data_IF_920595369274
#
_entry.id   IF_920595369274
#
_cell.length_a   1.000
_cell.length_b   1.000
_cell.length_c   1.000
_cell.angle_alpha   90.00
_cell.angle_beta   90.00
_cell.angle_gamma   90.00
#
_symmetry.space_group_name_H-M   'P 1'
#
loop_
_entity.id
_entity.type
_entity.pdbx_description
1 polymer ?
#
# COMPACT_ATOMS: atom_id res chain seq x y z
N UNK A 1 -1.18 -4.77 -10.58
CA UNK A 1 0.00 -5.48 -11.90
C UNK A 1 -0.58 -5.44 -13.06
N UNK A 2 -2.05 -6.76 -13.16
CA UNK A 2 -2.64 -6.98 -14.35
C UNK A 2 -3.31 -5.96 -15.08
N UNK A 3 -4.01 -4.90 -14.65
CA UNK A 3 -4.54 -3.26 -15.30
C UNK A 3 -3.06 -3.35 -15.94
N UNK A 4 -2.00 -2.75 -15.71
CA UNK A 4 -0.68 -2.30 -16.71
C UNK A 4 -0.53 -3.08 -18.07
N UNK A 5 -0.56 -4.81 -17.76
CA UNK A 5 -0.23 -5.63 -18.89
C UNK A 5 -1.62 -5.59 -20.30
N UNK A 6 -2.48 -5.56 -19.28
CA UNK A 6 -4.15 -4.72 -20.74
C UNK A 6 -3.98 -3.59 -21.33
N UNK A 7 -3.25 -2.78 -20.88
CA UNK A 7 -3.29 -1.68 -21.33
C UNK A 7 -2.08 -1.58 -22.34
N UNK A 8 -0.99 -2.46 -22.16
CA UNK A 8 0.38 -2.18 -23.04
C UNK A 8 -0.15 -3.03 -24.30
N UNK A 9 -0.81 -4.25 -24.06
CA UNK A 9 -1.43 -4.80 -24.96
C UNK A 9 -2.90 -4.19 -26.15
N UNK A 10 -2.90 -2.89 -25.54
CA UNK A 10 -3.82 -2.58 -25.93
C UNK A 10 -5.65 -2.74 -26.15
N UNK A 11 -5.45 -3.38 -24.40
CA UNK A 11 -7.04 -3.74 -24.24
C UNK A 11 -7.31 -2.74 -22.84
N UNK A 12 -8.22 -2.23 -23.57
CA UNK A 12 -8.85 -1.07 -22.01
C UNK A 12 -9.59 -2.01 -20.90
N UNK A 13 -9.01 -1.47 -19.88
CA UNK A 13 -9.63 -2.29 -18.58
C UNK A 13 -10.82 -2.41 -17.98
N UNK A 14 -11.66 -3.07 -18.15
CA UNK A 14 -12.70 -3.07 -17.78
C UNK A 14 -12.74 -2.55 -16.12
N UNK A 15 -13.23 -1.80 -15.94
CA UNK A 15 -12.86 -1.41 -13.83
C UNK A 15 -14.16 -1.25 -13.44
N UNK A 16 -15.08 -2.23 -13.85
CA UNK A 16 -16.83 -2.64 -13.34
C UNK A 16 -16.31 -3.11 -12.09
N UNK A 17 -15.85 -2.94 -11.03
CA UNK A 17 -16.22 -3.19 -9.95
C UNK A 17 -17.55 -2.77 -8.91
N UNK A 18 -18.71 -3.39 -9.74
CA UNK A 18 -20.42 -3.23 -9.14
C UNK A 18 -20.08 -3.75 -7.95
N UNK A 19 -20.64 -2.65 -6.43
CA UNK A 19 -21.39 -3.08 -5.62
C UNK A 19 -22.25 -4.36 -5.61
N UNK A 20 -21.85 -4.91 -4.66
CA UNK A 20 -23.09 -5.78 -3.82
C UNK A 20 -22.54 -6.99 -2.74
N UNK A 21 -22.41 -6.56 -1.55
CA UNK A 21 -22.92 -7.79 -0.94
C UNK A 21 -23.09 -6.81 0.69
N UNK A 22 -24.18 -6.88 1.23
CA UNK A 22 -24.86 -7.53 2.08
C UNK A 22 -24.35 -7.49 3.22
N UNK A 23 -24.63 -7.42 4.95
CA UNK A 23 -25.67 -7.44 5.40
C UNK A 23 -25.96 -7.97 6.83
N UNK A 24 -25.78 -7.13 8.05
CA UNK A 24 -26.58 -8.31 9.30
C UNK A 24 -25.98 -8.83 10.04
N UNK A 25 -26.18 -8.24 11.32
CA UNK A 25 -26.76 -9.15 12.56
C UNK A 25 -25.67 -9.92 13.34
N UNK A 26 -25.55 -9.44 14.65
CA UNK A 26 -26.03 -9.84 15.95
C UNK A 26 -25.74 -11.28 16.58
N UNK A 27 -24.79 -11.38 17.79
CA UNK A 27 -25.06 -12.73 18.37
C UNK A 27 -24.20 -12.25 20.02
N UNK A 28 -24.96 -12.25 20.84
CA UNK A 28 -24.43 -12.19 22.48
C UNK A 28 -23.84 -13.70 23.00
N UNK A 29 -23.40 -13.13 24.40
CA UNK A 29 -23.10 -14.03 25.19
C UNK A 29 -21.59 -14.49 25.23
N UNK A 30 -21.14 -14.22 26.89
CA UNK A 30 -20.09 -15.41 27.18
C UNK A 30 -18.87 -14.73 28.25
N UNK A 31 -19.41 -14.78 29.58
CA UNK A 31 -18.29 -14.36 30.22
C UNK A 31 -17.26 -15.78 30.60
N UNK A 32 -15.99 -14.86 31.20
CA UNK A 32 -15.17 -15.81 31.89
C UNK A 32 -14.00 -16.31 31.70
N UNK A 33 -12.80 -16.01 32.64
CA UNK A 33 -11.17 -16.19 32.08
C UNK A 33 -10.10 -15.80 32.18
N UNK A 34 -9.59 -15.51 33.36
CA UNK A 34 -8.67 -14.98 34.22
C UNK A 34 -7.09 -15.43 33.62
N UNK A 35 -6.12 -14.63 33.19
CA UNK A 35 -5.09 -15.63 33.88
C UNK A 35 -3.91 -15.04 32.23
N UNK A 36 -2.67 -14.47 32.36
CA UNK A 36 -1.50 -14.63 32.17
C UNK A 36 -1.10 -13.86 31.29
N UNK A 37 -0.32 -12.80 31.36
CA UNK A 37 1.67 -12.78 31.40
C UNK A 37 1.69 -13.60 30.00
N UNK A 38 1.67 -12.21 28.27
CA UNK A 38 2.49 -12.80 27.89
C UNK A 38 2.91 -11.19 27.00
N UNK A 39 4.08 -10.79 27.99
CA UNK A 39 4.72 -9.75 26.87
C UNK A 39 4.48 -9.66 25.45
N UNK A 40 4.12 -8.49 25.25
CA UNK A 40 3.92 -8.42 23.89
C UNK A 40 5.34 -8.12 23.45
N UNK A 41 5.96 -9.04 22.59
CA UNK A 41 6.90 -9.40 21.56
C UNK A 41 6.93 -8.27 20.58
N UNK A 42 6.90 -6.77 20.72
CA UNK A 42 7.71 -5.87 20.17
C UNK A 42 8.72 -6.59 19.49
N UNK A 43 8.42 -7.60 18.31
CA UNK A 43 10.18 -7.95 17.46
C UNK A 43 10.89 -6.39 17.46
N UNK A 44 11.82 -6.10 18.63
CA UNK A 44 12.61 -4.91 18.42
C UNK A 44 13.41 -5.63 17.38
N UNK A 45 13.02 -4.40 16.14
CA UNK A 45 14.22 -4.69 14.99
C UNK A 45 15.75 -4.70 15.45
N UNK A 46 16.34 -5.65 16.12
CA UNK A 46 17.63 -5.74 16.78
C UNK A 46 18.25 -4.86 16.33
N UNK A 47 19.58 -4.13 17.40
CA UNK A 47 20.24 -2.91 17.68
C UNK A 47 21.48 -3.68 16.64
N UNK A 48 21.29 -3.88 15.57
CA UNK A 48 22.67 -3.90 13.97
C UNK A 48 22.11 -2.76 13.70
N UNK A 49 23.22 -1.92 13.77
CA UNK A 49 23.00 -0.48 13.13
C UNK A 49 23.83 -0.65 12.23
N UNK A 50 24.29 -1.70 11.61
CA UNK A 50 24.65 -1.44 10.12
C UNK A 50 23.66 -2.05 9.38
N UNK A 51 22.71 -3.01 10.14
CA UNK A 51 21.76 -3.88 8.78
C UNK A 51 20.78 -2.73 8.83
N UNK A 52 20.18 -1.64 10.01
CA UNK A 52 19.43 -0.73 10.00
C UNK A 52 19.78 0.52 9.30
N UNK A 53 20.75 0.66 8.35
CA UNK A 53 20.95 1.39 8.00
C UNK A 53 21.21 0.96 6.22
N UNK A 54 21.45 -0.02 5.79
CA UNK A 54 21.21 -0.60 4.95
C UNK A 54 19.60 -0.75 4.26
N UNK A 55 18.81 -1.47 5.22
CA UNK A 55 17.41 -0.81 4.97
C UNK A 55 16.62 0.25 4.57
N UNK A 56 17.72 1.26 5.63
CA UNK A 56 17.45 2.61 5.63
C UNK A 56 17.91 3.22 4.15
N UNK A 57 19.07 2.60 3.13
CA UNK A 57 19.23 3.28 2.19
C UNK A 57 18.29 2.43 1.31
N UNK A 58 17.51 1.62 1.32
CA UNK A 58 17.00 0.49 0.58
C UNK A 58 15.55 1.32 0.90
N UNK A 59 15.03 1.52 1.98
CA UNK A 59 13.21 2.05 1.95
C UNK A 59 13.51 3.50 1.23
N UNK A 60 15.11 4.15 1.65
CA UNK A 60 14.57 5.59 0.62
C UNK A 60 14.77 5.51 -0.60
N UNK A 61 15.46 4.48 -1.19
CA UNK A 61 15.63 4.14 -2.42
C UNK A 61 14.15 4.10 -2.86
N UNK A 62 13.79 2.94 -2.46
CA UNK A 62 11.91 2.39 -3.08
C UNK A 62 11.28 3.60 -2.95
N UNK A 63 11.13 4.10 -1.91
CA UNK A 63 10.32 5.05 -1.70
C UNK A 63 10.54 6.61 -2.50
N UNK A 64 11.55 6.95 -2.93
CA UNK A 64 11.80 7.93 -4.03
C UNK A 64 11.06 7.14 -5.46
N UNK A 65 11.78 5.66 -5.63
CA UNK A 65 10.99 5.52 -6.74
C UNK A 65 9.30 5.46 -6.61
N UNK A 66 8.75 5.05 -5.77
CA UNK A 66 7.46 4.89 -5.57
C UNK A 66 6.68 6.21 -6.07
N UNK A 67 7.57 7.42 -5.24
CA UNK A 67 7.32 8.58 -5.24
C UNK A 67 7.31 9.35 -7.29
N UNK A 68 8.49 8.54 -7.91
CA UNK A 68 8.84 8.94 -9.26
C UNK A 68 7.49 8.38 -9.66
N UNK A 69 7.47 7.10 -10.00
CA UNK A 69 6.18 6.44 -10.85
C UNK A 69 4.56 7.17 -9.91
N UNK A 70 4.42 7.25 -8.71
CA UNK A 70 3.40 8.10 -8.82
C UNK A 70 2.74 9.41 -9.24
N UNK A 71 4.24 10.01 -9.71
CA UNK A 71 4.42 11.64 -10.27
C UNK A 71 4.10 11.31 -11.91
N UNK A 72 4.37 10.20 -12.54
CA UNK A 72 4.50 9.72 -13.90
C UNK A 72 2.89 9.82 -14.22
N UNK A 73 2.20 8.87 -13.14
CA UNK A 73 1.17 8.45 -13.46
C UNK A 73 -0.32 9.63 -13.30
N UNK A 74 0.18 11.16 -12.41
CA UNK A 74 -0.48 12.19 -12.53
C UNK A 74 -0.79 12.54 -13.66
N UNK A 75 0.77 12.65 -14.63
CA UNK A 75 0.98 13.61 -15.38
C UNK A 75 -0.04 12.41 -16.38
N UNK A 76 -0.42 11.48 -16.94
CA UNK A 76 -0.31 10.40 -17.44
C UNK A 76 -2.15 10.23 -17.74
N UNK A 77 -2.69 10.94 -16.12
CA UNK A 77 -3.71 10.76 -16.01
C UNK A 77 -4.13 11.98 -17.02
N UNK A 78 -3.62 13.13 -16.39
CA UNK A 78 -4.30 14.51 -17.28
C UNK A 78 -3.95 14.39 -19.04
N UNK A 79 -3.09 13.81 -19.19
CA UNK A 79 -2.98 13.42 -20.96
C UNK A 79 -3.87 12.72 -21.45
N UNK A 80 -3.91 11.48 -21.05
CA UNK A 80 -5.31 10.35 -21.41
C UNK A 80 -6.11 10.82 -22.09
N UNK A 81 -6.86 10.83 -23.35
CA UNK A 81 -7.84 11.14 -23.62
C UNK A 81 -9.04 10.08 -23.35
N UNK A 82 -8.74 8.95 -23.09
CA UNK A 82 -9.82 7.66 -22.84
C UNK A 82 -10.02 7.24 -21.82
N UNK A 83 -11.56 7.88 -21.37
CA UNK A 83 -11.73 7.94 -19.53
C UNK A 83 -11.91 6.75 -18.85
N UNK A 84 -11.56 5.41 -19.85
CA UNK A 84 -11.29 3.96 -19.28
C UNK A 84 -9.62 4.01 -18.51
N UNK A 85 -8.91 3.88 -19.62
CA UNK A 85 -7.74 4.39 -19.16
C UNK A 85 -7.31 5.35 -17.83
N UNK A 86 -7.55 6.20 -18.07
CA UNK A 86 -7.98 7.42 -16.68
C UNK A 86 -8.71 6.52 -15.59
N UNK A 87 -9.70 6.50 -15.66
CA UNK A 87 -10.28 5.44 -14.43
C UNK A 87 -9.32 4.11 -14.06
N UNK A 88 -8.62 3.49 -14.97
CA UNK A 88 -7.74 2.48 -14.67
C UNK A 88 -6.43 2.85 -13.48
N UNK A 89 -5.86 4.08 -14.55
CA UNK A 89 -4.32 4.59 -14.10
C UNK A 89 -4.86 5.63 -12.21
N UNK A 90 -5.89 5.82 -11.92
CA UNK A 90 -6.46 6.80 -11.16
C UNK A 90 -6.80 5.48 -10.40
N UNK A 91 -6.81 4.20 -10.42
CA UNK A 91 -6.87 3.24 -9.51
C UNK A 91 -5.65 2.98 -9.11
N UNK A 92 -4.62 2.42 -10.21
CA UNK A 92 -3.01 2.02 -9.88
C UNK A 92 -2.57 3.43 -8.78
N UNK A 93 -2.74 4.67 -9.68
CA UNK A 93 -2.21 5.96 -8.31
C UNK A 93 -3.06 5.75 -6.88
N UNK A 94 -3.76 5.27 -6.80
CA UNK A 94 -4.36 5.25 -5.42
C UNK A 94 -3.68 4.03 -4.82
N UNK A 95 -2.71 2.85 -4.92
CA UNK A 95 -1.89 1.61 -5.00
C UNK A 95 -1.11 2.38 -4.75
N UNK A 96 -0.24 2.99 -5.60
CA UNK A 96 1.17 3.57 -5.33
C UNK A 96 1.62 4.92 -4.30
N UNK A 97 0.15 5.29 -3.79
CA UNK A 97 -0.12 6.37 -2.76
C UNK A 97 0.25 5.19 -1.38
N UNK A 98 -0.78 4.22 -1.70
CA UNK A 98 -0.66 3.16 -0.53
C UNK A 98 0.81 2.57 -0.24
N UNK A 99 1.41 2.11 -1.75
CA UNK A 99 2.43 1.79 -1.31
C UNK A 99 3.79 2.17 -0.42
N UNK A 100 3.89 3.85 -0.79
CA UNK A 100 4.85 5.22 -0.24
C UNK A 100 4.16 4.63 1.16
N UNK A 101 3.13 5.14 1.34
CA UNK A 101 2.47 5.43 2.36
C UNK A 101 3.11 4.28 3.58
N UNK A 102 3.06 3.01 3.16
CA UNK A 102 3.66 1.72 4.54
C UNK A 102 4.87 1.63 4.06
N UNK A 103 5.84 2.29 3.14
CA UNK A 103 7.11 2.33 3.24
C UNK A 103 7.48 3.81 4.41
N UNK A 104 7.09 5.06 4.31
CA UNK A 104 6.68 5.66 5.08
C UNK A 104 6.72 5.73 6.53
N UNK A 105 5.73 4.58 7.04
CA UNK A 105 5.08 4.26 8.39
C UNK A 105 6.16 3.28 8.51
N UNK A 106 6.67 2.51 7.94
CA UNK A 106 7.95 1.70 8.22
C UNK A 106 9.43 2.50 8.79
N UNK A 107 9.51 3.40 7.69
CA UNK A 107 10.75 4.00 8.28
C UNK A 107 10.13 4.91 9.46
N UNK A 108 9.56 5.82 9.27
CA UNK A 108 9.30 6.47 10.78
C UNK A 108 8.93 5.77 11.99
N UNK A 109 8.43 4.60 12.13
CA UNK A 109 8.30 3.18 13.21
C UNK A 109 9.63 3.26 13.63
N UNK A 110 10.73 2.75 12.62
CA UNK A 110 11.99 2.07 13.06
C UNK A 110 13.02 3.28 13.13
N UNK A 111 12.45 4.83 13.06
CA UNK A 111 13.57 6.26 13.18
C UNK A 111 14.39 6.14 11.75
N UNK A 112 14.15 6.05 10.70
CA UNK A 112 15.03 5.97 9.36
C UNK A 112 14.84 6.66 8.64
N UNK A 113 13.36 7.58 8.95
CA UNK A 113 12.79 9.02 8.14
C UNK A 113 13.67 9.86 9.20
N UNK A 114 13.86 11.02 8.63
CA UNK A 114 14.96 12.06 8.91
C UNK A 114 14.03 13.60 7.79
#
# INVERSE_FOLDING_TARGET
>A
MNTIEQIISGTVPNMNSSSQSGGQQQGSGGQSGSQQSGGSQGSSYSSNTTGKQRDQFLCSDILATEKHVSSVYDTCIFEFKDEQIRNALNHIQKEEQQHGKQIYDFMSANGMYS
#
